data_IF_528146632544
#
_entry.id   IF_528146632544
#
_cell.length_a   1.000
_cell.length_b   1.000
_cell.length_c   1.000
_cell.angle_alpha   90.00
_cell.angle_beta   90.00
_cell.angle_gamma   90.00
#
_symmetry.space_group_name_H-M   'P 1'
#
loop_
_entity.id
_entity.type
_entity.pdbx_description
1 polymer ?
#
# COMPACT_ATOMS: atom_id res chain seq x y z
N UNK A 1 -3.66 15.95 23.39
CA UNK A 1 -4.62 16.25 22.55
C UNK A 1 -5.34 15.22 21.12
N UNK A 2 -6.09 14.89 21.60
CA UNK A 2 -6.81 13.52 21.34
C UNK A 2 -7.27 14.24 20.00
N UNK A 3 -7.25 14.30 18.88
CA UNK A 3 -7.96 14.66 17.88
C UNK A 3 -9.48 14.87 17.48
N UNK A 4 -10.21 15.75 17.41
CA UNK A 4 -11.86 15.83 17.09
C UNK A 4 -12.19 14.81 15.95
N UNK A 5 -12.09 13.90 16.64
CA UNK A 5 -13.00 12.88 15.34
C UNK A 5 -14.35 13.44 14.82
N UNK A 6 -14.34 13.86 14.01
CA UNK A 6 -15.33 14.27 13.17
C UNK A 6 -16.04 13.08 11.94
N UNK A 7 -17.16 12.89 12.44
CA UNK A 7 -18.10 11.82 11.93
C UNK A 7 -18.87 12.69 10.70
N UNK A 8 -19.25 11.79 9.49
CA UNK A 8 -19.81 12.65 8.85
C UNK A 8 -21.21 11.22 8.02
N UNK A 9 -22.55 12.11 8.77
CA UNK A 9 -23.53 11.05 8.55
C UNK A 9 -23.99 10.91 7.14
N UNK A 10 -24.23 10.33 5.94
CA UNK A 10 -24.91 10.40 4.36
C UNK A 10 -26.03 9.36 3.97
N UNK A 11 -27.03 9.75 3.69
CA UNK A 11 -27.84 8.68 3.33
C UNK A 11 -27.76 8.80 1.48
N UNK A 12 -27.51 7.58 1.63
CA UNK A 12 -26.95 7.39 -0.23
C UNK A 12 -28.35 7.10 -1.36
N UNK A 13 -29.36 6.93 -0.22
CA UNK A 13 -30.32 6.76 -1.51
C UNK A 13 -30.73 8.38 -1.42
N UNK A 14 -30.73 9.55 -0.80
CA UNK A 14 -31.23 11.20 -1.25
C UNK A 14 -29.52 11.49 -2.02
N UNK A 15 -28.65 10.55 -2.01
CA UNK A 15 -27.71 11.46 -2.97
C UNK A 15 -27.65 10.96 -4.41
N UNK A 16 -28.54 11.93 -5.53
CA UNK A 16 -28.37 11.93 -6.78
C UNK A 16 -26.95 12.00 -6.91
N UNK A 17 -26.89 10.86 -7.89
CA UNK A 17 -25.58 10.58 -8.57
C UNK A 17 -24.84 11.59 -9.07
N UNK A 18 -23.69 12.46 -9.29
CA UNK A 18 -23.54 13.66 -9.87
C UNK A 18 -22.00 12.74 -11.09
N UNK A 19 -22.66 13.30 -12.42
CA UNK A 19 -21.42 12.82 -13.49
C UNK A 19 -20.00 13.02 -12.80
N UNK A 20 -19.22 11.81 -13.22
CA UNK A 20 -18.13 11.80 -12.73
C UNK A 20 -17.14 13.24 -13.13
N UNK A 21 -17.08 13.47 -14.31
CA UNK A 21 -16.84 15.26 -14.42
C UNK A 21 -17.20 15.93 -13.69
N UNK A 22 -17.93 16.12 -12.78
CA UNK A 22 -18.13 17.46 -12.01
C UNK A 22 -17.87 17.16 -10.86
N UNK A 23 -17.35 16.27 -9.99
CA UNK A 23 -16.69 16.07 -9.01
C UNK A 23 -15.58 16.54 -8.48
N UNK A 24 -15.43 17.28 -7.37
CA UNK A 24 -14.90 17.91 -7.26
C UNK A 24 -14.08 17.47 -6.07
N UNK A 25 -14.79 16.98 -5.02
CA UNK A 25 -14.37 16.74 -3.57
C UNK A 25 -14.11 15.34 -3.12
N UNK A 26 -13.15 14.83 -2.87
CA UNK A 26 -12.35 13.53 -2.51
C UNK A 26 -14.37 12.84 -1.83
N UNK A 27 -14.78 13.34 -1.09
CA UNK A 27 -16.07 13.36 -0.19
C UNK A 27 -17.19 12.42 -1.75
N UNK A 28 -17.09 13.33 -2.37
CA UNK A 28 -18.00 13.34 -3.39
C UNK A 28 -17.49 12.27 -4.49
N UNK A 29 -16.50 11.91 -4.66
CA UNK A 29 -15.86 11.15 -5.15
C UNK A 29 -16.42 9.00 -4.30
N UNK A 30 -16.31 9.37 -3.11
CA UNK A 30 -16.76 8.35 -2.02
C UNK A 30 -18.01 7.86 -2.36
N UNK A 31 -18.85 8.79 -2.37
CA UNK A 31 -20.41 8.59 -2.52
C UNK A 31 -20.49 7.82 -3.69
N UNK A 32 -19.99 8.98 -4.57
CA UNK A 32 -20.28 8.49 -5.85
C UNK A 32 -19.97 6.90 -6.09
N UNK A 33 -18.46 6.30 -5.83
CA UNK A 33 -18.25 5.07 -5.86
C UNK A 33 -18.83 4.14 -4.87
N UNK A 34 -19.87 4.32 -3.57
CA UNK A 34 -20.17 3.83 -2.94
C UNK A 34 -21.74 3.25 -3.39
N UNK A 35 -22.28 4.67 -4.19
CA UNK A 35 -23.68 4.64 -4.53
C UNK A 35 -23.92 3.92 -5.84
N UNK A 36 -22.89 3.65 -6.88
CA UNK A 36 -22.87 3.55 -8.38
C UNK A 36 -22.13 2.55 -8.71
N UNK A 37 -20.93 1.97 -7.54
CA UNK A 37 -20.32 1.27 -7.96
C UNK A 37 -20.10 0.06 -9.01
N UNK A 38 -21.37 -0.26 -9.45
CA UNK A 38 -21.84 -1.46 -10.31
C UNK A 38 -21.59 -0.82 -12.11
N UNK A 39 -22.22 0.72 -11.73
CA UNK A 39 -22.10 1.34 -13.00
C UNK A 39 -21.22 2.28 -13.39
N UNK A 40 -19.72 1.83 -13.17
CA UNK A 40 -18.97 2.64 -13.18
C UNK A 40 -18.34 2.59 -14.21
N UNK A 41 -18.32 3.25 -15.58
CA UNK A 41 -17.69 2.48 -16.87
C UNK A 41 -16.14 3.06 -16.64
N UNK A 42 -15.95 1.66 -17.47
CA UNK A 42 -14.41 1.44 -17.55
C UNK A 42 -13.04 2.88 -17.69
N UNK A 43 -13.96 3.95 -18.64
CA UNK A 43 -13.09 5.45 -18.39
C UNK A 43 -12.74 6.00 -16.74
N UNK A 44 -14.17 6.01 -16.44
CA UNK A 44 -14.42 6.64 -15.02
C UNK A 44 -13.33 5.73 -14.06
N UNK A 45 -13.13 4.58 -13.76
CA UNK A 45 -12.38 3.80 -13.25
C UNK A 45 -10.72 4.09 -13.65
N UNK A 46 -10.63 4.29 -15.16
CA UNK A 46 -8.95 4.37 -14.73
C UNK A 46 -9.13 5.76 -14.67
N UNK A 47 -9.92 6.51 -14.77
CA UNK A 47 -9.55 8.37 -14.00
C UNK A 47 -9.46 8.40 -12.74
N UNK A 48 -10.54 7.29 -12.02
CA UNK A 48 -10.06 7.23 -10.12
C UNK A 48 -8.89 6.71 -10.28
N UNK A 49 -8.66 5.65 -10.62
CA UNK A 49 -7.34 4.91 -10.32
C UNK A 49 -5.76 6.02 -10.14
N UNK A 50 -6.27 7.28 -11.33
CA UNK A 50 -4.92 8.33 -10.77
C UNK A 50 -4.51 8.53 -9.95
N UNK A 51 -5.40 8.66 -8.38
CA UNK A 51 -5.07 8.84 -7.22
C UNK A 51 -4.67 7.52 -6.92
N UNK A 52 -3.95 7.91 -6.12
CA UNK A 52 -3.87 6.34 -4.59
C UNK A 52 -4.33 5.74 -3.64
N UNK A 53 -5.70 6.61 -3.30
CA UNK A 53 -6.20 6.59 -2.35
C UNK A 53 -7.28 5.94 -2.91
N UNK A 54 -7.99 6.42 -4.24
CA UNK A 54 -9.12 5.93 -5.24
C UNK A 54 -8.32 4.36 -5.83
N UNK A 55 -7.46 4.44 -6.18
CA UNK A 55 -6.82 3.27 -6.80
C UNK A 55 -7.26 1.98 -5.95
N UNK A 56 -6.90 2.16 -4.41
CA UNK A 56 -6.76 0.49 -3.50
C UNK A 56 -8.32 0.36 -3.64
N UNK A 57 -9.64 1.44 -3.75
CA UNK A 57 -10.99 1.23 -3.69
C UNK A 57 -11.38 0.45 -5.23
N UNK A 58 -10.73 0.82 -6.27
CA UNK A 58 -11.49 0.93 -7.65
C UNK A 58 -10.89 -0.45 -7.37
N UNK A 59 -9.57 -0.94 -7.58
CA UNK A 59 -8.63 -2.05 -7.26
C UNK A 59 -9.85 -3.67 -6.74
N UNK A 60 -10.01 -3.12 -5.58
CA UNK A 60 -10.81 -3.56 -4.98
C UNK A 60 -12.61 -4.04 -5.38
N UNK A 61 -13.29 -3.17 -5.63
CA UNK A 61 -14.10 -3.06 -6.40
C UNK A 61 -14.01 -4.40 -7.42
N UNK A 62 -13.28 -3.74 -8.53
CA UNK A 62 -12.92 -5.30 -9.38
C UNK A 62 -12.41 -6.54 -8.96
N UNK A 63 -11.88 -6.48 -7.65
CA UNK A 63 -11.59 -7.66 -7.56
C UNK A 63 -12.72 -8.59 -6.83
N UNK A 64 -13.79 -7.81 -5.89
CA UNK A 64 -15.11 -8.09 -5.25
C UNK A 64 -16.26 -8.42 -6.40
N UNK A 65 -16.14 -7.86 -7.86
CA UNK A 65 -17.19 -7.86 -8.84
C UNK A 65 -17.18 -9.14 -9.96
N UNK A 66 -15.23 -9.06 -10.05
CA UNK A 66 -15.21 -10.43 -10.71
C UNK A 66 -15.49 -11.79 -10.97
N UNK A 67 -15.36 -12.50 -11.82
CA UNK A 67 -15.75 -13.98 -11.51
C UNK A 67 -14.18 -14.32 -10.87
N UNK A 68 -14.28 -15.48 -10.43
CA UNK A 68 -13.52 -16.21 -9.49
C UNK A 68 -12.51 -16.24 -10.44
N UNK A 69 -12.31 -16.55 -11.58
CA UNK A 69 -10.96 -16.80 -12.70
C UNK A 69 -10.62 -15.74 -12.45
N UNK A 70 -11.15 -14.43 -12.62
CA UNK A 70 -10.29 -13.13 -12.95
C UNK A 70 -9.87 -12.01 -11.62
N UNK A 71 -10.68 -12.83 -10.52
CA UNK A 71 -10.32 -12.58 -9.07
C UNK A 71 -8.94 -13.28 -8.92
N UNK A 72 -8.87 -14.70 -9.25
CA UNK A 72 -7.61 -15.55 -8.73
C UNK A 72 -6.69 -14.83 -9.62
N UNK A 73 -6.10 -14.40 -10.86
CA UNK A 73 -5.40 -13.85 -11.48
C UNK A 73 -4.84 -12.47 -11.19
N UNK A 74 -5.72 -11.78 -10.60
CA UNK A 74 -5.81 -10.55 -9.69
C UNK A 74 -4.83 -10.82 -8.62
N UNK A 75 -5.41 -11.74 -7.55
CA UNK A 75 -4.69 -12.22 -6.44
C UNK A 75 -3.01 -12.37 -6.62
N UNK A 76 -2.91 -13.17 -7.69
CA UNK A 76 -1.98 -13.61 -8.50
C UNK A 76 -1.00 -12.72 -8.25
N UNK A 77 -0.97 -11.39 -9.41
CA UNK A 77 -0.31 -10.57 -9.61
C UNK A 77 0.26 -10.10 -8.51
N UNK A 78 -0.72 -9.61 -7.65
CA UNK A 78 -0.42 -8.84 -6.59
C UNK A 78 0.90 -9.68 -5.80
N UNK A 79 0.47 -10.35 -5.34
CA UNK A 79 1.48 -11.30 -5.03
C UNK A 79 2.24 -11.19 -5.08
N UNK A 80 2.73 -11.71 -6.80
CA UNK A 80 3.82 -11.79 -7.61
C UNK A 80 4.41 -10.38 -7.06
N UNK A 81 4.03 -9.50 -6.98
CA UNK A 81 4.51 -7.47 -7.07
C UNK A 81 5.16 -8.05 -5.22
N UNK A 82 4.48 -8.09 -4.47
CA UNK A 82 4.88 -8.05 -2.89
C UNK A 82 6.18 -9.47 -2.74
N UNK A 83 6.16 -10.41 -3.77
CA UNK A 83 6.96 -11.38 -3.28
C UNK A 83 8.44 -10.67 -4.50
N UNK A 84 8.33 -9.85 -5.34
CA UNK A 84 9.61 -9.58 -5.65
C UNK A 84 10.12 -8.62 -4.77
N UNK A 85 8.92 -7.32 -4.30
CA UNK A 85 9.59 -6.21 -3.24
C UNK A 85 10.21 -7.11 -1.83
N UNK A 86 9.36 -8.03 -1.39
CA UNK A 86 10.12 -8.82 -0.38
C UNK A 86 11.59 -9.35 -0.78
N UNK A 87 12.16 -9.69 -1.77
CA UNK A 87 13.11 -10.32 -2.00
C UNK A 87 13.74 -9.06 -2.10
N UNK A 88 13.75 -7.88 -3.28
CA UNK A 88 14.69 -6.72 -3.18
C UNK A 88 14.95 -6.34 -1.12
N UNK A 89 14.00 -6.17 -0.39
CA UNK A 89 14.31 -5.98 0.79
C UNK A 89 15.44 -6.87 1.33
N UNK A 90 14.81 -8.16 0.68
CA UNK A 90 15.87 -9.33 1.57
C UNK A 90 17.11 -9.53 1.40
N UNK A 91 17.53 -9.00 -0.07
CA UNK A 91 18.77 -8.99 -0.42
C UNK A 91 19.62 -7.32 -0.08
N UNK A 92 18.76 -6.30 -0.01
CA UNK A 92 19.50 -5.39 0.22
C UNK A 92 19.96 -5.59 1.92
N UNK A 93 18.95 -5.89 2.90
CA UNK A 93 19.21 -6.42 4.23
C UNK A 93 20.30 -7.49 4.38
N UNK A 94 20.23 -8.22 3.23
CA UNK A 94 21.97 -9.42 3.39
C UNK A 94 23.01 -8.61 3.14
N UNK A 95 23.04 -7.32 2.07
CA UNK A 95 24.17 -6.93 1.89
C UNK A 95 24.80 -5.69 3.25
N UNK A 96 23.92 -5.05 3.96
CA UNK A 96 23.83 -4.81 5.06
C UNK A 96 24.19 -5.52 6.28
N UNK A 97 23.57 -6.94 6.26
CA UNK A 97 24.33 -7.83 7.64
C UNK A 97 25.69 -7.96 7.01
N UNK A 98 26.45 -8.42 5.80
CA UNK A 98 27.48 -8.43 5.23
C UNK A 98 28.32 -7.91 5.42
N UNK A 99 28.22 -6.34 5.43
CA UNK A 99 28.67 -5.46 5.71
C UNK A 99 28.97 -5.05 7.04
N UNK A 100 28.04 -5.32 8.32
CA UNK A 100 28.17 -5.31 9.25
C UNK A 100 29.15 -6.67 9.55
N UNK A 101 28.77 -7.33 9.71
CA UNK A 101 30.09 -8.83 10.05
C UNK A 101 31.39 -8.58 9.63
N UNK A 102 31.72 -7.84 8.32
CA UNK A 102 33.06 -7.42 7.74
C UNK A 102 33.28 -6.29 9.07
N UNK A 103 32.84 -5.20 9.09
CA UNK A 103 33.17 -4.30 10.35
C UNK A 103 33.38 -5.06 11.78
N UNK A 104 32.55 -5.74 12.11
CA UNK A 104 32.48 -6.43 13.44
C UNK A 104 34.57 -7.29 13.76
N UNK A 105 34.10 -7.95 12.52
CA UNK A 105 35.36 -9.08 11.81
C UNK A 105 36.98 -7.90 12.18
N UNK A 106 36.54 -6.72 12.12
CA UNK A 106 37.61 -5.29 11.79
C UNK A 106 37.92 -4.72 13.48
N UNK A 107 37.07 -5.52 14.43
CA UNK A 107 36.78 -4.79 15.74
C UNK A 107 36.12 -3.61 15.58
N UNK A 108 35.30 -3.19 15.11
CA UNK A 108 34.63 -1.37 15.00
C UNK A 108 33.42 -1.61 16.72
N UNK A 109 33.23 -0.26 17.30
CA UNK A 109 32.51 -0.29 17.92
C UNK A 109 31.14 -0.72 17.58
N UNK A 110 29.84 -1.16 18.21
CA UNK A 110 28.28 -1.97 17.72
C UNK A 110 27.68 -0.56 16.86
N UNK A 111 28.09 0.84 17.78
CA UNK A 111 27.50 1.67 17.92
C UNK A 111 27.66 2.71 16.65
N UNK A 112 29.16 2.60 15.97
CA UNK A 112 29.55 2.80 14.75
C UNK A 112 28.73 2.12 13.25
N UNK A 113 28.74 0.60 13.81
CA UNK A 113 28.61 -0.30 12.70
C UNK A 113 26.51 0.22 12.72
N UNK A 114 25.48 0.48 13.45
CA UNK A 114 24.60 1.08 13.66
C UNK A 114 23.99 2.02 13.03
N UNK A 115 25.08 3.03 12.93
CA UNK A 115 25.12 3.94 12.06
C UNK A 115 25.66 4.18 10.89
N UNK A 116 26.05 3.52 10.66
CA UNK A 116 27.16 3.29 9.06
C UNK A 116 26.35 2.11 8.08
N UNK A 117 26.07 1.25 8.84
CA UNK A 117 24.58 -0.06 8.49
C UNK A 117 23.33 0.37 8.14
N UNK A 118 22.96 1.04 9.12
CA UNK A 118 20.82 1.36 9.72
C UNK A 118 20.33 0.62 10.35
N UNK A 119 21.41 -0.95 10.70
CA UNK A 119 21.12 -1.79 11.45
C UNK A 119 20.63 -1.82 13.09
N UNK A 120 19.96 -2.45 13.57
CA UNK A 120 20.03 -2.03 15.10
C UNK A 120 20.74 -2.69 15.89
N UNK A 121 21.09 -2.24 17.08
CA UNK A 121 22.08 -2.85 17.93
C UNK A 121 21.83 -4.27 18.01
N UNK A 122 20.41 -4.66 18.36
CA UNK A 122 19.85 -6.40 18.42
C UNK A 122 20.42 -7.06 17.36
N UNK A 123 20.07 -6.52 15.87
CA UNK A 123 20.37 -7.47 14.49
C UNK A 123 21.83 -7.53 15.11
N UNK A 124 22.43 -6.15 14.90
CA UNK A 124 24.15 -6.86 14.88
C UNK A 124 25.13 -7.75 15.82
N UNK A 125 24.21 -7.86 17.15
CA UNK A 125 24.86 -8.88 18.25
C UNK A 125 24.16 -10.16 17.81
N UNK A 126 22.91 -10.22 16.99
CA UNK A 126 22.59 -11.13 16.32
C UNK A 126 22.93 -12.27 15.57
N UNK A 127 23.68 -11.20 14.97
CA UNK A 127 25.35 -11.38 14.13
C UNK A 127 26.27 -12.05 14.16
N UNK A 128 26.61 -11.90 15.73
CA UNK A 128 27.39 -12.48 16.42
C UNK A 128 27.09 -13.68 16.89
N UNK A 129 26.91 -14.87 15.86
CA UNK A 129 26.54 -16.06 16.62
C UNK A 129 28.27 -16.81 16.65
#
# INVERSE_FOLDING_TARGET
IFDHWKATIVDLKKFKSKPVNKLKTDKDIWIHILNDAPSLKKEEREALKKDPVFQRAIERLEMLSSDPKTRKAFESSVNDQRDHLAILDAADKNARNQIALKMLKRKRPIKEIAEDTGLSAEEIKALKK
#
